data_IF_465316845958
#
_entry.id   IF_465316845958
#
_cell.length_a   1.000
_cell.length_b   1.000
_cell.length_c   1.000
_cell.angle_alpha   90.00
_cell.angle_beta   90.00
_cell.angle_gamma   90.00
#
_symmetry.space_group_name_H-M   'P 1'
#
loop_
_entity.id
_entity.type
_entity.pdbx_description
1 polymer ?
#
# COMPACT_ATOMS: atom_id res chain seq x y z
N UNK A 1 -18.29 -57.63 6.99
CA UNK A 1 -18.10 -57.95 5.89
C UNK A 1 -17.27 -56.63 5.75
N UNK A 2 -15.61 -56.61 5.87
CA UNK A 2 -14.89 -56.39 4.74
C UNK A 2 -14.38 -55.25 4.58
N UNK A 3 -12.86 -54.80 4.44
CA UNK A 3 -11.66 -55.16 4.17
C UNK A 3 -10.61 -54.65 5.16
N UNK A 4 -9.62 -55.19 5.20
CA UNK A 4 -8.50 -55.00 6.07
C UNK A 4 -7.40 -54.88 4.78
N UNK A 5 -6.72 -53.82 4.72
CA UNK A 5 -5.56 -54.09 3.77
C UNK A 5 -4.30 -53.17 4.06
N UNK A 6 -3.13 -53.50 4.91
CA UNK A 6 -1.87 -54.39 4.43
C UNK A 6 -1.21 -53.05 4.07
N UNK A 7 0.04 -52.48 5.08
CA UNK A 7 1.55 -52.13 4.46
C UNK A 7 2.09 -52.31 3.13
N UNK A 8 2.68 -51.23 2.35
CA UNK A 8 3.42 -51.64 1.57
C UNK A 8 4.61 -50.75 1.84
N UNK A 9 5.80 -51.93 2.73
CA UNK A 9 7.19 -50.90 2.31
C UNK A 9 7.38 -51.06 1.09
N UNK A 10 7.86 -50.38 0.38
CA UNK A 10 8.66 -49.97 -1.11
C UNK A 10 9.71 -49.20 -0.83
N UNK A 11 10.91 -49.55 0.16
CA UNK A 11 12.19 -48.96 -0.32
C UNK A 11 12.72 -49.29 -1.76
N UNK A 12 12.92 -48.29 -2.73
CA UNK A 12 14.45 -48.31 -3.08
C UNK A 12 14.46 -46.78 -3.32
N UNK A 13 16.01 -46.05 -3.04
CA UNK A 13 16.55 -45.02 -3.42
C UNK A 13 16.85 -44.39 -5.24
N UNK A 14 16.72 -43.34 -5.76
CA UNK A 14 16.97 -42.80 -6.39
C UNK A 14 17.72 -42.03 -6.01
N UNK A 15 19.09 -41.62 -6.39
CA UNK A 15 19.56 -40.08 -5.95
C UNK A 15 19.69 -38.80 -6.27
N UNK A 16 20.15 -37.92 -5.71
CA UNK A 16 19.89 -36.47 -6.03
C UNK A 16 19.31 -35.37 -5.91
N UNK A 17 19.11 -34.18 -5.30
CA UNK A 17 20.44 -33.46 -5.83
C UNK A 17 20.31 -32.72 -4.02
N UNK A 18 21.36 -32.54 -3.23
CA UNK A 18 20.77 -31.69 -1.96
C UNK A 18 21.32 -30.39 -2.50
N UNK A 19 20.30 -29.69 -3.22
CA UNK A 19 20.10 -28.18 -2.87
C UNK A 19 19.35 -27.52 -1.59
N UNK A 20 19.58 -27.38 -0.78
CA UNK A 20 19.32 -26.66 0.62
C UNK A 20 19.07 -25.33 0.16
N UNK A 21 18.55 -24.87 -0.75
CA UNK A 21 18.35 -23.71 -1.02
C UNK A 21 17.42 -23.04 -0.21
N UNK A 22 17.37 -22.29 0.92
CA UNK A 22 16.73 -21.72 1.69
C UNK A 22 16.31 -20.72 1.03
N UNK A 23 14.76 -21.22 1.45
CA UNK A 23 13.99 -19.78 1.69
C UNK A 23 13.71 -18.65 2.13
N UNK A 24 14.48 -18.20 1.07
CA UNK A 24 15.09 -16.29 1.48
C UNK A 24 14.40 -15.42 -0.07
N UNK A 25 13.75 -15.15 -0.11
CA UNK A 25 13.14 -14.10 -0.47
C UNK A 25 14.43 -13.45 -1.24
N UNK A 26 14.79 -13.16 -2.23
CA UNK A 26 15.47 -11.80 -2.61
C UNK A 26 15.16 -10.44 -2.76
N UNK A 27 15.23 -9.86 -1.68
CA UNK A 27 14.76 -8.48 -1.44
C UNK A 27 14.81 -7.98 -2.18
N UNK A 28 14.57 -7.06 -3.08
CA UNK A 28 15.12 -6.23 -4.06
C UNK A 28 16.24 -5.48 -4.07
N UNK A 29 17.24 -5.22 -4.57
CA UNK A 29 18.13 -4.38 -4.44
C UNK A 29 17.58 -2.96 -3.46
N UNK A 30 18.36 -2.27 -3.15
CA UNK A 30 17.92 -1.14 -2.33
C UNK A 30 18.46 -0.14 -3.00
N UNK A 31 17.33 0.52 -3.89
CA UNK A 31 17.96 1.70 -4.97
C UNK A 31 18.86 2.77 -3.89
N UNK A 32 20.13 2.87 -4.65
CA UNK A 32 21.19 3.73 -4.33
C UNK A 32 20.66 4.91 -4.63
N UNK A 33 19.76 5.58 -4.20
CA UNK A 33 19.22 7.36 -3.70
C UNK A 33 20.57 7.51 -3.75
N UNK A 34 21.51 7.79 -4.94
CA UNK A 34 22.58 8.90 -4.64
C UNK A 34 22.64 9.87 -5.76
N UNK A 35 20.96 9.98 -5.96
CA UNK A 35 20.91 11.34 -6.61
C UNK A 35 21.19 12.68 -6.52
N UNK A 36 21.62 13.89 -6.60
CA UNK A 36 21.66 15.01 -6.20
C UNK A 36 21.03 15.41 -5.61
N UNK A 37 20.55 15.92 -4.56
CA UNK A 37 19.29 16.49 -3.89
C UNK A 37 19.36 18.31 -4.50
N UNK A 38 18.95 17.80 -6.14
CA UNK A 38 18.67 19.12 -6.65
C UNK A 38 17.64 19.68 -5.51
N UNK A 39 17.94 20.80 -4.83
CA UNK A 39 16.56 21.27 -4.13
C UNK A 39 16.37 22.33 -5.25
N UNK A 40 14.79 21.81 -5.51
CA UNK A 40 14.02 22.57 -6.90
C UNK A 40 14.01 23.57 -6.21
N UNK A 41 14.96 24.58 -6.83
CA UNK A 41 14.76 26.11 -6.29
C UNK A 41 13.46 27.01 -7.13
N UNK A 42 13.25 26.02 -8.28
CA UNK A 42 11.97 26.01 -9.54
C UNK A 42 10.83 25.78 -8.18
N UNK A 43 10.18 27.02 -7.74
CA UNK A 43 8.75 26.36 -7.34
C UNK A 43 7.73 26.05 -8.39
N UNK A 44 7.05 25.10 -8.60
CA UNK A 44 6.03 24.69 -9.58
C UNK A 44 5.19 25.76 -9.70
N UNK A 45 5.21 26.81 -9.07
CA UNK A 45 4.35 28.32 -8.96
C UNK A 45 3.77 29.03 -10.81
N UNK A 46 5.48 28.73 -11.43
CA UNK A 46 5.04 29.06 -12.88
C UNK A 46 5.21 27.73 -13.92
N UNK A 47 5.31 26.95 -13.37
CA UNK A 47 5.29 25.81 -14.57
C UNK A 47 3.77 25.80 -14.90
N UNK A 48 3.96 25.84 -16.60
CA UNK A 48 2.45 25.62 -17.20
C UNK A 48 2.37 24.19 -17.43
N UNK A 49 2.82 23.11 -16.22
CA UNK A 49 2.11 22.30 -16.28
C UNK A 49 0.98 22.29 -15.06
N UNK A 50 1.51 22.89 -14.41
CA UNK A 50 0.68 23.14 -12.99
C UNK A 50 -1.15 23.52 -13.34
N UNK A 51 -1.82 22.19 -13.12
CA UNK A 51 -3.33 22.63 -13.17
C UNK A 51 -3.95 23.50 -12.38
N UNK A 52 -3.25 24.43 -11.50
CA UNK A 52 -3.93 25.73 -10.89
C UNK A 52 -3.03 27.07 -11.18
N UNK A 53 -3.47 28.00 -11.68
CA UNK A 53 -2.80 29.19 -11.68
C UNK A 53 -2.50 29.95 -9.93
N UNK A 54 -1.55 30.48 -10.25
CA UNK A 54 -1.40 31.28 -8.94
C UNK A 54 -1.79 31.98 -7.91
N UNK A 55 -3.06 32.37 -8.97
CA UNK A 55 -4.20 33.28 -8.35
C UNK A 55 -5.02 32.50 -7.35
N UNK A 56 -5.54 31.16 -7.49
CA UNK A 56 -5.64 30.65 -7.31
C UNK A 56 -5.43 29.84 -5.97
N UNK A 57 -4.14 29.55 -6.17
CA UNK A 57 -3.32 29.11 -4.92
C UNK A 57 -3.08 29.76 -3.98
N UNK A 58 -3.05 31.26 -3.91
CA UNK A 58 -2.99 32.17 -3.54
C UNK A 58 -4.66 32.44 -2.76
N UNK A 59 -5.44 32.26 -2.89
CA UNK A 59 -7.02 33.05 -2.57
C UNK A 59 -7.32 32.57 -1.74
N UNK A 60 -7.82 33.38 -0.39
CA UNK A 60 -7.57 33.30 0.81
C UNK A 60 -9.04 31.53 0.77
N UNK A 61 -8.86 31.19 1.77
CA UNK A 61 -10.12 30.02 2.33
C UNK A 61 -11.26 31.09 3.35
N UNK A 62 -12.19 30.43 1.96
CA UNK A 62 -13.55 31.19 2.76
C UNK A 62 -13.82 30.62 3.77
N UNK A 63 -14.13 31.91 5.03
CA UNK A 63 -14.30 31.63 6.30
C UNK A 63 -15.81 29.97 6.36
N UNK A 64 -14.96 29.38 7.37
CA UNK A 64 -15.73 28.22 7.62
C UNK A 64 -15.58 26.95 6.80
N UNK A 65 -14.22 27.40 5.82
CA UNK A 65 -13.85 26.29 5.13
C UNK A 65 -12.60 26.04 5.55
N UNK A 66 -11.52 26.44 6.77
CA UNK A 66 -10.59 26.68 7.33
C UNK A 66 -9.67 25.52 7.48
N UNK A 67 -10.92 24.15 7.82
CA UNK A 67 -11.28 22.68 8.04
C UNK A 67 -12.07 22.01 8.20
N UNK A 68 -11.85 20.94 7.29
CA UNK A 68 -12.41 19.94 7.30
C UNK A 68 -13.35 19.78 8.49
N UNK A 69 -14.74 19.10 8.38
CA UNK A 69 -15.72 18.66 9.44
C UNK A 69 -14.83 17.53 10.13
N UNK A 70 -14.80 17.36 11.51
CA UNK A 70 -14.51 16.18 11.70
C UNK A 70 -15.08 15.07 11.94
N UNK A 71 -14.28 14.17 11.11
CA UNK A 71 -14.37 12.62 10.22
C UNK A 71 -13.89 11.92 11.54
N UNK A 72 -14.50 10.62 12.12
CA UNK A 72 -14.19 9.74 12.43
C UNK A 72 -13.08 8.40 11.46
N UNK A 73 -11.77 8.07 11.80
CA UNK A 73 -11.28 6.91 11.01
C UNK A 73 -12.06 5.69 11.17
N UNK A 74 -11.66 5.46 9.75
CA UNK A 74 -12.15 3.70 9.64
C UNK A 74 -11.40 2.76 10.88
N UNK A 75 -11.86 1.71 11.57
CA UNK A 75 -11.48 1.00 12.19
C UNK A 75 -10.73 -0.33 11.77
N UNK A 76 -11.34 -0.42 10.56
CA UNK A 76 -11.39 -1.64 9.64
C UNK A 76 -11.89 -3.00 10.66
N UNK A 77 -12.90 -2.85 11.62
CA UNK A 77 -13.63 -3.73 12.16
C UNK A 77 -14.55 -3.37 12.24
N UNK A 78 -15.74 -2.31 11.91
CA UNK A 78 -16.77 -2.03 11.39
C UNK A 78 -17.21 -2.17 9.72
N UNK A 79 -18.42 -2.31 9.31
CA UNK A 79 -18.64 -2.83 8.25
C UNK A 79 -18.91 -1.32 7.13
N UNK A 80 -18.00 -1.27 6.23
CA UNK A 80 -17.61 -0.33 5.50
C UNK A 80 -18.98 0.61 5.23
N UNK A 81 -19.74 0.27 4.86
CA UNK A 81 -21.06 0.82 4.06
C UNK A 81 -21.75 1.43 5.63
N UNK A 82 -21.55 0.91 6.54
CA UNK A 82 -21.70 1.59 7.80
C UNK A 82 -21.40 2.94 8.40
N UNK A 83 -19.60 2.51 7.74
CA UNK A 83 -19.19 3.67 7.75
C UNK A 83 -19.12 4.82 7.23
N UNK A 84 -19.22 4.73 5.92
CA UNK A 84 -19.90 5.67 5.20
C UNK A 84 -21.02 6.61 5.38
N UNK A 85 -22.24 5.68 5.83
CA UNK A 85 -23.52 6.21 6.33
C UNK A 85 -23.30 7.15 7.50
N UNK A 86 -22.58 6.41 8.28
CA UNK A 86 -21.83 7.62 9.39
C UNK A 86 -20.91 8.76 8.87
N UNK A 87 -20.50 9.00 8.11
CA UNK A 87 -20.00 10.01 7.13
C UNK A 87 -20.97 10.89 6.70
N UNK A 88 -21.69 10.26 5.90
CA UNK A 88 -22.81 10.67 5.60
C UNK A 88 -23.52 11.97 6.29
N UNK A 89 -24.09 11.08 7.52
CA UNK A 89 -24.64 11.75 8.85
C UNK A 89 -24.08 13.27 9.08
N UNK A 90 -22.39 13.54 8.59
CA UNK A 90 -21.87 14.54 9.52
C UNK A 90 -21.61 15.95 8.13
N UNK A 91 -21.63 15.21 7.20
CA UNK A 91 -21.68 16.22 5.90
C UNK A 91 -23.05 16.69 5.41
#
# INVERSE_FOLDING_TARGET
>A
QGLALMAQHGASASRGNRDDHASRSATPPRHDDNSPLHSSNGSDEDDPRCPLTRDIMRAPIPTGFERPPPLGAYDGQTDPDEHIDNINAIL
#
